data_IF_670121040546
#
_entry.id   IF_670121040546
#
_cell.length_a   1.000
_cell.length_b   1.000
_cell.length_c   1.000
_cell.angle_alpha   90.00
_cell.angle_beta   90.00
_cell.angle_gamma   90.00
#
_symmetry.space_group_name_H-M   'P 1'
#
loop_
_entity.id
_entity.type
_entity.pdbx_description
1 polymer ?
#
# COMPACT_ATOMS: atom_id res chain seq x y z
N UNK A 1 -24.63 37.68 16.93
CA UNK A 1 -24.43 36.36 17.39
C UNK A 1 -23.95 35.12 15.97
N UNK A 2 -22.57 34.81 16.25
CA UNK A 2 -22.34 33.79 15.23
C UNK A 2 -22.41 32.44 15.56
N UNK A 3 -23.26 31.54 15.23
CA UNK A 3 -22.61 30.22 15.37
C UNK A 3 -21.73 29.50 14.72
N UNK A 4 -20.80 29.04 15.37
CA UNK A 4 -19.66 28.49 14.79
C UNK A 4 -20.09 27.60 13.67
N UNK A 5 -19.76 27.58 12.44
CA UNK A 5 -19.90 26.59 11.71
C UNK A 5 -19.10 25.47 11.58
N UNK A 6 -19.77 24.26 12.13
CA UNK A 6 -19.91 22.98 12.53
C UNK A 6 -19.33 22.42 11.28
N UNK A 7 -18.21 22.47 10.52
CA UNK A 7 -18.25 21.94 9.00
C UNK A 7 -18.55 20.39 9.78
N UNK A 8 -19.43 19.77 8.73
CA UNK A 8 -19.18 18.16 8.92
C UNK A 8 -18.40 17.58 8.60
N UNK A 9 -17.60 17.05 10.09
CA UNK A 9 -16.53 15.88 9.60
C UNK A 9 -16.62 15.28 8.15
N UNK A 10 -16.09 14.72 7.72
CA UNK A 10 -16.49 14.15 6.62
C UNK A 10 -16.31 12.38 6.96
N UNK A 11 -17.43 11.81 6.81
CA UNK A 11 -17.85 10.32 7.13
C UNK A 11 -16.38 9.44 6.85
N UNK A 12 -16.11 9.01 8.79
CA UNK A 12 -15.00 8.32 8.36
C UNK A 12 -14.27 7.03 7.72
N UNK A 13 -13.81 6.40 7.18
CA UNK A 13 -13.50 5.43 6.12
C UNK A 13 -13.96 3.58 6.82
N UNK A 14 -14.85 3.64 6.64
CA UNK A 14 -15.65 2.46 7.18
C UNK A 14 -14.34 1.06 7.38
N UNK A 15 -13.05 1.40 7.50
CA UNK A 15 -11.85 0.28 7.58
C UNK A 15 -10.81 1.46 7.77
N UNK A 16 -10.09 0.82 8.53
CA UNK A 16 -8.49 1.44 9.09
C UNK A 16 -7.32 -0.15 8.89
N UNK A 17 -6.03 0.59 8.98
CA UNK A 17 -4.77 0.02 8.82
C UNK A 17 -4.26 -0.91 10.17
N UNK A 18 -3.87 -2.08 10.35
CA UNK A 18 -3.38 -2.91 11.16
C UNK A 18 -1.90 -3.21 10.49
N UNK A 19 -0.82 -3.00 11.95
CA UNK A 19 0.53 -3.12 11.63
C UNK A 19 1.00 -4.31 12.24
N UNK A 20 2.20 -5.26 11.69
CA UNK A 20 2.44 -6.01 12.47
C UNK A 20 3.98 -5.81 11.70
N UNK A 21 4.99 -6.80 12.50
CA UNK A 21 6.47 -6.53 12.12
C UNK A 21 6.59 -7.58 10.57
N UNK A 22 5.10 -8.02 9.70
CA UNK A 22 5.26 -8.74 8.60
C UNK A 22 4.65 -7.61 7.81
N UNK A 23 4.45 -6.73 7.87
CA UNK A 23 3.32 -5.76 6.82
C UNK A 23 1.83 -5.20 7.61
N UNK A 24 1.13 -4.87 6.70
CA UNK A 24 0.25 -3.67 7.04
C UNK A 24 -1.25 -4.45 6.18
N UNK A 25 -2.37 -4.78 6.95
CA UNK A 25 -3.73 -4.98 7.05
C UNK A 25 -4.63 -3.79 6.54
N UNK A 26 -4.99 -3.97 5.72
CA UNK A 26 -6.52 -3.23 5.80
C UNK A 26 -7.54 -3.94 6.00
N UNK A 27 -8.19 -3.45 7.41
CA UNK A 27 -9.53 -4.49 7.54
C UNK A 27 -10.96 -3.31 7.48
N UNK A 28 -12.01 -3.84 6.88
CA UNK A 28 -13.64 -3.11 6.98
C UNK A 28 -14.03 -4.21 8.40
N UNK A 29 -15.45 -3.59 8.38
CA UNK A 29 -16.60 -4.37 8.97
C UNK A 29 -16.54 -5.70 9.31
N UNK A 30 -15.95 -6.10 7.81
CA UNK A 30 -16.40 -7.80 7.46
C UNK A 30 -15.38 -8.24 7.40
N UNK A 31 -14.02 -8.01 7.69
CA UNK A 31 -12.51 -8.93 7.40
C UNK A 31 -11.93 -7.73 6.77
N UNK A 32 -10.96 -8.89 6.70
CA UNK A 32 -9.86 -8.05 5.54
C UNK A 32 -10.06 -7.54 4.27
N UNK A 33 -9.76 -6.13 3.98
CA UNK A 33 -10.25 -6.07 2.20
C UNK A 33 -8.98 -5.68 1.45
N UNK A 34 -7.44 -5.52 2.07
CA UNK A 34 -6.54 -5.74 1.69
C UNK A 34 -5.53 -5.58 2.45
N UNK A 35 -3.80 -6.63 1.84
CA UNK A 35 -2.98 -6.59 2.74
C UNK A 35 -1.55 -6.36 2.18
N UNK A 36 -1.23 -5.78 2.72
CA UNK A 36 1.08 -6.29 2.07
C UNK A 36 1.61 -6.06 3.02
N UNK A 37 2.53 -7.46 2.74
CA UNK A 37 3.31 -8.58 3.24
C UNK A 37 4.81 -7.80 3.04
N UNK A 38 5.98 -8.11 3.87
CA UNK A 38 7.05 -7.39 3.65
C UNK A 38 8.25 -8.44 3.75
N UNK A 39 8.90 -8.96 3.71
CA UNK A 39 9.82 -9.95 3.80
C UNK A 39 11.21 -9.53 3.52
N UNK A 40 12.50 -9.37 4.16
CA UNK A 40 13.36 -9.38 4.08
C UNK A 40 14.33 -10.62 3.78
N UNK A 41 14.63 -10.82 2.17
CA UNK A 41 15.34 -11.76 1.39
C UNK A 41 16.70 -11.88 1.09
N UNK A 42 17.58 -11.94 1.98
CA UNK A 42 19.03 -11.82 1.73
C UNK A 42 19.81 -10.66 1.43
N UNK A 43 20.06 -10.10 0.36
CA UNK A 43 20.26 -8.39 0.28
C UNK A 43 19.02 -7.86 -0.19
N UNK A 44 17.95 -8.09 -0.54
CA UNK A 44 16.84 -7.64 -0.90
C UNK A 44 15.48 -7.36 -0.24
N UNK A 45 14.59 -6.65 0.01
CA UNK A 45 13.15 -6.86 0.51
C UNK A 45 12.29 -7.14 -0.81
N UNK A 46 11.43 -7.79 -0.23
CA UNK A 46 9.96 -8.32 -1.08
C UNK A 46 8.84 -8.07 -0.52
N UNK A 47 8.11 -7.36 -0.91
CA UNK A 47 6.95 -6.44 -0.49
C UNK A 47 5.51 -6.97 -1.66
N UNK A 48 4.40 -7.50 -1.30
CA UNK A 48 3.39 -8.16 -2.25
C UNK A 48 2.32 -7.72 -1.40
N UNK A 49 1.72 -6.73 -2.19
CA UNK A 49 0.39 -6.47 -2.22
C UNK A 49 -0.81 -7.12 -2.52
N UNK A 50 -1.68 -8.01 -2.22
CA UNK A 50 -2.90 -8.38 -2.00
C UNK A 50 -4.17 -7.21 -2.22
N UNK A 51 -5.02 -6.83 -3.21
CA UNK A 51 -6.46 -6.01 -2.78
C UNK A 51 -7.40 -7.19 -3.30
N UNK A 52 -8.13 -7.53 -2.57
CA UNK A 52 -9.53 -8.73 -2.72
C UNK A 52 -10.80 -7.54 -2.75
N UNK A 53 -10.55 -6.57 -2.18
CA UNK A 53 -12.16 -5.60 -2.09
C UNK A 53 -12.77 -5.15 -3.38
N UNK A 54 -13.47 -5.57 -4.35
CA UNK A 54 -14.32 -5.31 -5.42
C UNK A 54 -15.37 -4.56 -5.00
N UNK A 55 -16.24 -3.31 -4.96
CA UNK A 55 -15.46 -2.33 -5.29
C UNK A 55 -14.19 -1.86 -3.80
N UNK A 56 -13.22 -1.44 -4.78
CA UNK A 56 -12.28 -0.88 -3.58
C UNK A 56 -12.33 0.09 -3.01
N UNK A 57 -12.73 0.23 -1.65
CA UNK A 57 -12.81 1.75 -0.99
C UNK A 57 -11.85 2.53 -1.25
N UNK A 58 -12.24 4.14 -1.48
CA UNK A 58 -11.54 5.18 -2.64
C UNK A 58 -10.47 5.35 -1.53
N UNK A 59 -9.00 5.47 -1.87
CA UNK A 59 -7.95 5.64 -1.51
C UNK A 59 -7.20 4.15 -0.66
N UNK A 60 -7.72 3.02 -0.50
CA UNK A 60 -7.25 2.03 0.40
C UNK A 60 -5.95 1.65 -0.21
N UNK A 61 -6.10 1.32 -1.60
CA UNK A 61 -4.49 0.91 -2.13
C UNK A 61 -4.03 1.76 -1.92
N UNK A 62 -3.98 3.60 -1.75
CA UNK A 62 -2.89 4.46 -1.68
C UNK A 62 -2.33 4.47 -0.12
N UNK A 63 -3.30 4.66 0.76
CA UNK A 63 -2.79 4.69 1.96
C UNK A 63 -2.41 3.35 2.20
N UNK A 64 -2.88 2.04 1.99
CA UNK A 64 -2.12 0.80 2.32
C UNK A 64 -0.66 1.03 1.75
N UNK A 65 -0.18 1.08 0.64
CA UNK A 65 0.99 1.58 -0.05
C UNK A 65 1.74 2.32 0.36
N UNK A 66 1.02 3.55 1.42
CA UNK A 66 2.25 4.94 1.72
C UNK A 66 2.29 4.30 3.00
N UNK A 67 1.63 3.60 4.02
CA UNK A 67 2.54 2.83 5.20
C UNK A 67 2.70 1.74 5.34
N UNK A 68 2.99 1.18 4.36
CA UNK A 68 4.15 0.04 3.44
C UNK A 68 5.63 0.23 3.56
N UNK A 69 5.89 1.53 2.79
CA UNK A 69 6.57 2.24 3.11
C UNK A 69 7.22 2.73 4.28
N UNK A 70 6.69 3.10 5.45
CA UNK A 70 6.92 3.25 6.64
C UNK A 70 7.99 2.48 7.25
N UNK A 71 7.33 0.99 7.24
CA UNK A 71 8.23 -0.09 7.43
C UNK A 71 9.89 0.03 7.49
N UNK A 72 10.21 -0.56 9.13
CA UNK A 72 11.68 -0.36 8.83
C UNK A 72 12.51 -0.87 7.79
N UNK A 73 12.42 -2.08 7.79
CA UNK A 73 12.75 -2.95 6.50
C UNK A 73 13.54 -2.05 5.02
N UNK A 74 12.14 -1.12 4.87
CA UNK A 74 12.34 -0.08 3.27
C UNK A 74 13.40 0.93 3.68
N UNK A 75 13.80 1.19 4.78
CA UNK A 75 14.50 2.52 5.07
C UNK A 75 15.81 2.23 4.87
N UNK A 76 16.38 0.74 4.38
CA UNK A 76 17.60 0.32 4.05
C UNK A 76 18.22 0.80 2.89
N UNK A 77 18.11 1.15 1.83
CA UNK A 77 18.60 1.58 0.87
C UNK A 77 18.64 0.58 0.29
N UNK A 78 18.15 -1.25 0.44
CA UNK A 78 17.89 -2.43 -0.05
C UNK A 78 17.44 -2.09 -1.38
N UNK A 79 17.64 -3.52 -2.35
CA UNK A 79 16.74 -3.04 -3.37
C UNK A 79 15.57 -3.43 -3.07
N UNK A 80 14.37 -3.19 -3.56
CA UNK A 80 12.89 -3.80 -3.22
C UNK A 80 12.36 -4.34 -4.81
N UNK A 81 11.67 -5.78 -4.21
CA UNK A 81 11.23 -6.47 -5.84
C UNK A 81 9.36 -5.93 -4.63
N UNK A 82 9.05 -5.41 -5.67
CA UNK A 82 7.16 -5.30 -5.21
C UNK A 82 6.26 -6.11 -6.44
N UNK A 83 5.11 -7.22 -5.68
CA UNK A 83 4.41 -7.71 -6.54
C UNK A 83 2.94 -6.74 -6.31
N UNK A 84 1.88 -6.29 -6.88
CA UNK A 84 0.96 -5.94 -7.31
C UNK A 84 0.16 -5.97 -7.94
N UNK A 85 -1.66 -6.06 -7.67
CA UNK A 85 -2.16 -6.90 -8.89
C UNK A 85 -2.29 -5.59 -10.07
N UNK A 86 -2.13 -6.19 -11.60
CA UNK A 86 -2.33 -5.08 -12.24
C UNK A 86 -3.31 -4.25 -12.46
N UNK A 87 -4.44 -4.71 -11.42
CA UNK A 87 -5.27 -3.89 -11.98
C UNK A 87 -5.48 -2.65 -10.80
N UNK A 88 -4.79 -2.73 -10.36
CA UNK A 88 -4.43 -1.34 -8.76
C UNK A 88 -3.54 -0.44 -9.29
N UNK A 89 -3.91 0.01 -9.91
CA UNK A 89 -3.32 1.57 -10.77
C UNK A 89 -2.90 2.55 -9.77
N UNK A 90 -3.20 3.05 -8.58
CA UNK A 90 -2.90 3.74 -7.28
C UNK A 90 -2.77 2.81 -6.61
N UNK A 91 -2.06 1.98 -6.19
CA UNK A 91 -0.98 1.30 -5.74
C UNK A 91 0.22 1.18 -6.45
N UNK A 92 0.18 1.29 -8.00
CA UNK A 92 1.34 1.33 -8.52
C UNK A 92 1.85 2.71 -8.46
N UNK A 93 1.15 3.82 -8.94
CA UNK A 93 1.46 5.10 -8.77
C UNK A 93 2.29 5.38 -7.24
N UNK A 94 1.65 5.26 -6.00
CA UNK A 94 2.12 5.28 -4.83
C UNK A 94 3.44 4.57 -4.62
N UNK A 95 3.38 3.31 -5.65
CA UNK A 95 4.94 2.42 -5.26
C UNK A 95 5.76 3.13 -6.14
N UNK A 96 5.34 3.77 -7.12
CA UNK A 96 6.67 4.86 -7.78
C UNK A 96 6.77 6.00 -7.11
N UNK A 97 6.54 6.65 -6.96
CA UNK A 97 6.64 8.05 -5.97
C UNK A 97 7.57 7.77 -4.74
N UNK A 98 8.03 6.38 -4.19
CA UNK A 98 9.09 6.28 -3.44
C UNK A 98 9.60 5.23 -3.59
N UNK A 99 9.89 4.48 -5.26
CA UNK A 99 10.98 4.10 -6.38
C UNK A 99 10.80 4.67 -7.42
N UNK A 100 12.18 5.97 -7.56
CA UNK A 100 12.14 6.40 -8.78
C UNK A 100 12.66 6.08 -9.66
N UNK A 101 13.33 4.95 -9.58
CA UNK A 101 14.22 4.33 -10.87
C UNK A 101 13.26 2.85 -11.15
N UNK A 102 12.32 2.87 -10.80
CA UNK A 102 11.12 1.59 -10.89
C UNK A 102 11.30 1.36 -12.28
N UNK A 103 11.30 -0.14 -12.45
CA UNK A 103 11.55 -1.10 -13.73
C UNK A 103 10.33 -2.09 -13.70
N UNK A 104 9.44 -1.81 -14.20
CA UNK A 104 8.30 -2.42 -14.22
C UNK A 104 7.86 -3.58 -15.20
N UNK A 105 7.57 -4.62 -14.78
CA UNK A 105 6.80 -5.96 -15.78
C UNK A 105 5.69 -6.11 -15.04
N UNK A 106 4.77 -6.54 -16.51
CA UNK A 106 3.66 -7.36 -16.14
C UNK A 106 3.73 -8.66 -16.33
N UNK A 107 3.04 -9.37 -15.56
CA UNK A 107 3.11 -10.97 -15.70
C UNK A 107 1.72 -11.71 -15.56
N UNK A 108 0.42 -11.51 -16.61
CA UNK A 108 -0.58 -11.70 -16.31
C UNK A 108 -1.61 -11.07 -15.47
N UNK A 109 -2.08 -11.32 -14.26
CA UNK A 109 -2.74 -10.53 -13.44
C UNK A 109 -1.77 -9.65 -12.06
N UNK A 110 -0.51 -9.70 -12.59
CA UNK A 110 0.99 -9.52 -11.14
C UNK A 110 0.99 -8.16 -12.09
N UNK A 111 1.85 -7.22 -11.82
CA UNK A 111 2.77 -6.44 -12.02
C UNK A 111 3.98 -6.56 -10.77
N UNK A 112 5.49 -6.67 -11.60
CA UNK A 112 6.36 -6.32 -10.70
C UNK A 112 6.61 -4.86 -10.88
N UNK A 113 7.52 -4.45 -9.44
CA UNK A 113 8.01 -3.33 -9.74
C UNK A 113 9.57 -3.96 -9.16
N UNK A 114 10.44 -3.33 -9.55
CA UNK A 114 12.06 -3.43 -9.27
C UNK A 114 12.77 -2.19 -8.93
N UNK A 115 13.33 -1.50 -8.38
CA UNK A 115 14.14 -0.52 -8.05
C UNK A 115 14.42 -0.33 -6.29
N UNK A 116 14.94 0.99 -5.92
CA UNK A 116 15.25 1.12 -4.80
C UNK A 116 14.64 2.25 -4.06
N UNK A 117 14.11 2.22 -2.62
CA UNK A 117 13.43 3.21 -1.95
C UNK A 117 14.45 4.14 -1.85
N UNK A 118 13.51 5.47 -1.73
CA UNK A 118 13.99 6.82 -1.92
C UNK A 118 13.47 7.49 -0.94
#
# INVERSE_FOLDING_TARGET
MRRPDSTPEPPRPRWYLVHDDCGVTALGERGPLAWAQIREEGDRVCVEFEVSAVPEPVRLGTDLARDVFRHAALRSERPLLAALPHGSSEVLDEVRRHVPDARIRVAGATCLVQGRVR
#
